data_IF_676041126525
#
_entry.id   IF_676041126525
#
_cell.length_a   1.000
_cell.length_b   1.000
_cell.length_c   1.000
_cell.angle_alpha   90.00
_cell.angle_beta   90.00
_cell.angle_gamma   90.00
#
_symmetry.space_group_name_H-M   'P 1'
#
loop_
_entity.id
_entity.type
_entity.pdbx_description
1 polymer ?
#
# COMPACT_ATOMS: atom_id res chain seq x y z
N UNK A 1 -6.56 -17.74 -39.41
CA UNK A 1 -5.71 -17.68 -37.82
C UNK A 1 -5.39 -16.40 -37.87
N UNK A 2 -5.81 -16.11 -36.96
CA UNK A 2 -6.02 -14.82 -35.94
C UNK A 2 -4.46 -14.74 -35.69
N UNK A 3 -3.50 -13.87 -36.17
CA UNK A 3 -2.73 -13.42 -35.93
C UNK A 3 -2.72 -12.53 -34.53
N UNK A 4 -2.33 -12.97 -33.33
CA UNK A 4 -2.46 -11.83 -31.91
C UNK A 4 -1.67 -10.94 -32.34
N UNK A 5 -1.76 -9.38 -32.06
CA UNK A 5 -0.67 -8.36 -32.35
C UNK A 5 -0.04 -8.37 -31.41
N UNK A 6 1.34 -8.28 -32.21
CA UNK A 6 2.63 -9.03 -31.06
C UNK A 6 2.56 -6.91 -30.00
N UNK A 7 2.15 -7.60 -29.12
CA UNK A 7 2.03 -6.58 -27.74
C UNK A 7 3.39 -6.67 -27.00
N UNK A 8 4.87 -5.55 -26.80
CA UNK A 8 5.36 -5.51 -25.86
C UNK A 8 5.40 -4.81 -24.91
N UNK A 9 5.60 -5.09 -23.70
CA UNK A 9 5.32 -5.38 -21.81
C UNK A 9 6.52 -5.25 -21.06
N UNK A 10 6.16 -3.96 -20.77
CA UNK A 10 8.36 -3.71 -19.64
C UNK A 10 7.83 -2.58 -19.22
N UNK A 11 8.65 -3.07 -17.33
CA UNK A 11 8.65 -2.30 -16.32
C UNK A 11 9.55 -1.05 -16.37
N UNK A 12 8.59 0.30 -16.00
CA UNK A 12 9.41 1.69 -15.84
C UNK A 12 10.45 1.18 -14.38
N UNK A 13 11.50 0.86 -14.83
CA UNK A 13 12.68 1.08 -13.62
C UNK A 13 12.51 1.92 -12.49
N UNK A 14 12.35 3.49 -12.90
CA UNK A 14 12.53 4.44 -11.80
C UNK A 14 10.79 4.28 -11.27
N UNK A 15 9.25 4.17 -11.53
CA UNK A 15 8.53 4.18 -11.13
C UNK A 15 7.07 3.00 -10.75
N UNK A 16 7.51 1.64 -11.39
CA UNK A 16 7.50 0.40 -11.78
C UNK A 16 6.25 0.99 -12.57
N UNK A 17 6.28 1.85 -13.18
CA UNK A 17 5.02 1.83 -14.52
C UNK A 17 4.37 1.03 -15.76
N UNK A 18 3.67 0.33 -15.72
CA UNK A 18 3.68 -0.79 -17.05
C UNK A 18 3.87 0.20 -18.25
N UNK A 19 4.82 -0.26 -18.89
CA UNK A 19 4.60 0.30 -20.30
C UNK A 19 4.43 -0.68 -21.18
N UNK A 20 3.73 -0.34 -22.71
CA UNK A 20 3.27 -1.02 -23.59
C UNK A 20 3.77 -0.46 -24.90
N UNK A 21 3.90 -1.66 -25.68
CA UNK A 21 4.17 -1.19 -27.20
C UNK A 21 3.81 -1.90 -28.29
N UNK A 22 2.65 -1.57 -29.43
CA UNK A 22 2.02 -2.31 -30.31
C UNK A 22 1.30 -1.26 -31.45
N UNK A 23 1.28 -1.96 -32.20
CA UNK A 23 0.86 -1.19 -33.71
C UNK A 23 -0.42 -0.39 -33.17
N UNK A 24 -1.77 -1.43 -32.47
CA UNK A 24 -2.80 -0.71 -32.12
C UNK A 24 -2.65 0.03 -30.62
N UNK A 25 -1.85 0.28 -30.15
CA UNK A 25 -1.92 1.82 -29.20
C UNK A 25 -1.30 2.99 -29.88
N UNK A 26 -0.65 2.53 -31.21
CA UNK A 26 -0.43 3.99 -31.60
C UNK A 26 -0.69 4.33 -32.42
N UNK A 27 -2.13 3.96 -32.76
CA UNK A 27 -2.92 4.57 -33.75
C UNK A 27 -3.92 5.83 -33.24
N UNK A 28 -4.56 5.53 -31.62
CA UNK A 28 -5.39 6.32 -30.96
C UNK A 28 -4.74 7.70 -31.00
N UNK A 29 -3.81 7.72 -30.79
CA UNK A 29 -3.02 9.24 -30.28
C UNK A 29 -2.05 10.12 -31.33
N UNK A 30 -2.08 9.38 -32.40
CA UNK A 30 -1.35 9.92 -33.73
C UNK A 30 -1.74 11.21 -33.86
N UNK A 31 -3.28 11.72 -33.91
CA UNK A 31 -3.42 13.13 -34.35
C UNK A 31 -3.43 13.95 -33.19
N UNK A 32 -2.27 13.53 -31.73
CA UNK A 32 -2.71 14.70 -30.37
C UNK A 32 -1.18 14.81 -29.92
N UNK A 33 0.02 15.03 -31.02
CA UNK A 33 1.46 15.20 -30.61
C UNK A 33 1.59 15.67 -29.40
N UNK A 34 0.99 16.44 -28.47
CA UNK A 34 1.01 17.06 -27.15
C UNK A 34 0.90 16.05 -26.25
N UNK A 35 0.11 15.75 -26.73
CA UNK A 35 -0.64 14.70 -26.10
C UNK A 35 0.26 13.28 -25.62
N UNK A 36 0.30 13.09 -27.21
CA UNK A 36 1.19 11.78 -27.50
C UNK A 36 2.95 12.01 -26.76
N UNK A 37 3.55 13.10 -26.48
CA UNK A 37 4.65 13.29 -25.59
C UNK A 37 4.25 13.15 -24.27
N UNK A 38 3.66 12.88 -23.67
CA UNK A 38 2.97 13.34 -22.25
C UNK A 38 2.63 11.52 -22.25
N UNK A 39 2.04 10.64 -22.59
CA UNK A 39 2.08 8.99 -23.06
C UNK A 39 2.74 8.86 -23.55
N UNK A 40 3.99 8.95 -24.11
CA UNK A 40 4.87 7.71 -24.76
C UNK A 40 5.98 8.32 -24.37
N UNK A 41 6.97 7.21 -23.89
CA UNK A 41 8.27 7.15 -23.97
C UNK A 41 9.16 7.38 -24.91
N UNK A 42 10.45 7.90 -25.11
CA UNK A 42 11.24 8.27 -26.28
C UNK A 42 11.78 6.91 -27.39
N UNK A 43 11.36 6.00 -26.50
CA UNK A 43 11.33 4.04 -27.46
C UNK A 43 10.16 3.96 -27.83
N UNK A 44 8.78 4.82 -27.49
CA UNK A 44 7.50 4.61 -28.27
C UNK A 44 6.92 3.76 -27.82
N UNK A 45 7.40 3.11 -25.80
CA UNK A 45 6.31 2.58 -25.27
C UNK A 45 5.15 3.96 -24.30
N UNK A 46 3.66 3.31 -24.94
CA UNK A 46 2.93 3.86 -24.06
C UNK A 46 2.60 3.85 -22.79
N UNK A 47 2.81 4.48 -21.58
CA UNK A 47 2.75 5.18 -20.31
C UNK A 47 1.12 4.76 -20.24
N UNK A 48 1.22 3.58 -19.17
CA UNK A 48 -0.10 3.31 -18.98
C UNK A 48 -0.98 3.87 -17.43
N UNK A 49 -0.43 4.43 -16.33
CA UNK A 49 -0.69 4.70 -15.39
C UNK A 49 -0.65 4.26 -14.62
N UNK A 50 -0.77 3.08 -14.87
CA UNK A 50 -1.01 1.37 -13.97
C UNK A 50 0.77 0.94 -13.35
N UNK A 51 0.87 1.26 -12.43
CA UNK A 51 2.19 0.45 -11.39
C UNK A 51 2.08 -1.33 -11.63
N UNK A 52 2.93 -1.92 -11.67
CA UNK A 52 3.14 -3.20 -11.74
C UNK A 52 4.32 -4.14 -11.67
N UNK A 53 4.55 -5.21 -11.81
CA UNK A 53 5.29 -5.70 -11.91
C UNK A 53 5.19 -7.26 -12.93
N UNK A 54 6.60 -7.76 -13.25
CA UNK A 54 6.64 -9.00 -14.48
C UNK A 54 7.44 -10.15 -13.82
N UNK A 55 6.66 -11.21 -13.30
CA UNK A 55 7.24 -12.39 -12.80
C UNK A 55 6.92 -13.37 -13.44
N UNK A 56 8.02 -14.29 -14.19
CA UNK A 56 7.56 -15.44 -14.87
C UNK A 56 6.94 -15.36 -16.07
N UNK A 57 7.02 -13.59 -17.14
CA UNK A 57 6.25 -13.67 -17.59
C UNK A 57 4.43 -13.18 -17.79
N UNK A 58 4.31 -13.34 -16.64
CA UNK A 58 2.96 -12.65 -16.06
C UNK A 58 3.17 -11.23 -15.41
N UNK A 59 2.17 -10.57 -15.78
CA UNK A 59 2.12 -9.02 -15.55
C UNK A 59 1.19 -9.27 -14.30
N UNK A 60 1.68 -8.21 -13.43
CA UNK A 60 0.61 -8.13 -12.03
C UNK A 60 0.61 -6.71 -12.20
N UNK A 61 -0.56 -6.13 -12.26
CA UNK A 61 -1.14 -4.76 -11.77
C UNK A 61 -1.00 -4.49 -10.46
N UNK A 62 -0.47 -3.40 -9.55
CA UNK A 62 -0.63 -3.37 -8.39
C UNK A 62 -1.72 -1.99 -8.35
N UNK A 63 -0.97 -0.85 -8.86
CA UNK A 63 -1.61 0.82 -8.26
C UNK A 63 -2.08 1.53 -9.35
N UNK A 64 -2.53 2.67 -9.61
CA UNK A 64 -2.46 3.50 -9.97
C UNK A 64 -1.34 4.59 -9.86
N UNK A 65 -0.23 4.80 -10.86
CA UNK A 65 0.91 5.57 -10.75
C UNK A 65 0.88 6.87 -9.65
N UNK A 66 -0.71 7.75 -9.70
CA UNK A 66 -0.88 8.60 -9.23
C UNK A 66 -1.25 8.58 -7.81
N UNK A 67 -1.20 6.89 -7.19
CA UNK A 67 -1.48 6.14 -5.95
C UNK A 67 -0.12 5.79 -4.95
N UNK A 68 0.95 6.41 -6.15
CA UNK A 68 1.93 5.60 -5.70
C UNK A 68 2.58 6.48 -4.63
N UNK A 69 3.11 6.07 -3.53
CA UNK A 69 3.99 7.45 -2.23
C UNK A 69 5.55 6.72 -2.86
N UNK A 70 5.93 8.20 -2.62
CA UNK A 70 7.51 8.30 -3.02
C UNK A 70 8.22 8.68 -1.39
N UNK A 71 9.04 7.67 -1.25
CA UNK A 71 9.69 7.72 0.08
C UNK A 71 10.63 8.58 0.28
N UNK A 72 11.10 9.71 1.45
CA UNK A 72 12.27 10.26 1.21
C UNK A 72 13.96 9.45 0.42
N UNK A 73 14.00 8.16 0.64
CA UNK A 73 14.89 7.78 -0.29
C UNK A 73 15.10 7.47 -1.56
N UNK A 74 13.42 8.02 -1.97
CA UNK A 74 13.72 8.20 -3.86
C UNK A 74 12.81 6.70 -4.29
N UNK A 75 12.46 5.43 -3.28
CA UNK A 75 12.03 4.33 -3.34
C UNK A 75 10.39 4.85 -3.50
N UNK A 76 9.58 4.09 -4.81
CA UNK A 76 8.51 4.05 -5.07
C UNK A 76 7.74 3.09 -4.19
N UNK A 77 6.62 3.28 -3.61
CA UNK A 77 5.89 2.34 -2.38
C UNK A 77 4.15 2.38 -3.05
N UNK A 78 3.38 1.15 -3.25
CA UNK A 78 2.82 0.87 -3.18
C UNK A 78 1.61 0.22 -2.19
N UNK A 79 0.90 1.76 -1.69
CA UNK A 79 0.29 1.58 -0.53
C UNK A 79 -0.40 0.42 -0.62
N UNK A 80 -1.96 0.64 -1.47
CA UNK A 80 -2.73 -0.57 -1.67
C UNK A 80 -2.16 -1.92 -1.46
N UNK A 81 -1.23 -2.23 -2.09
CA UNK A 81 -0.27 -3.93 -2.10
C UNK A 81 -0.34 -4.33 -1.37
N UNK A 82 0.44 -3.05 0.15
CA UNK A 82 0.81 -3.16 0.98
C UNK A 82 -0.20 -3.92 1.76
N UNK A 83 -0.95 -2.86 2.56
CA UNK A 83 -2.16 -2.84 2.65
C UNK A 83 -3.70 -3.87 2.88
N UNK A 84 -3.36 -4.27 1.51
CA UNK A 84 -4.38 -5.12 1.37
C UNK A 84 -3.71 -6.69 1.50
N UNK A 85 -2.56 -6.92 1.60
CA UNK A 85 -1.75 -8.43 2.26
C UNK A 85 -1.56 -8.61 3.41
N UNK A 86 -1.59 -7.38 4.17
CA UNK A 86 -1.41 -7.11 6.06
C UNK A 86 -2.56 -7.50 6.56
N UNK A 87 -3.78 -6.67 5.73
CA UNK A 87 -5.15 -7.51 5.84
C UNK A 87 -5.88 -8.44 5.74
N UNK A 88 -4.97 -9.29 5.40
CA UNK A 88 -5.26 -10.96 5.36
C UNK A 88 -5.69 -11.53 6.59
N UNK A 89 -4.61 -10.64 7.50
CA UNK A 89 -4.78 -11.33 9.21
C UNK A 89 -5.64 -10.92 9.91
N UNK A 90 -6.17 -11.92 10.40
CA UNK A 90 -7.76 -12.14 11.22
C UNK A 90 -7.56 -10.88 12.66
N UNK A 91 -6.71 -10.17 13.01
CA UNK A 91 -6.09 -9.67 13.99
C UNK A 91 -6.24 -7.75 13.58
N UNK A 92 -6.14 -7.87 12.16
CA UNK A 92 -6.25 -6.66 11.47
C UNK A 92 -7.26 -6.06 10.75
N UNK A 93 -8.24 -4.97 11.08
CA UNK A 93 -9.82 -4.98 10.50
C UNK A 93 -9.50 -3.52 9.51
N UNK A 94 -8.60 -2.98 9.95
CA UNK A 94 -8.41 -2.22 8.89
C UNK A 94 -6.65 -1.57 9.27
N UNK A 95 -5.94 -1.02 7.80
CA UNK A 95 -4.68 -0.35 8.06
C UNK A 95 -4.52 0.65 6.63
N UNK A 96 -3.93 1.49 7.86
CA UNK A 96 -3.06 3.18 6.53
C UNK A 96 -1.93 2.82 6.36
N UNK A 97 -1.88 2.40 5.26
CA UNK A 97 0.28 2.62 5.30
C UNK A 97 0.66 4.13 5.09
N UNK A 98 1.61 4.31 5.84
CA UNK A 98 2.07 5.98 5.67
C UNK A 98 3.61 5.69 5.10
N UNK A 99 4.12 6.09 4.33
CA UNK A 99 5.46 6.01 3.68
C UNK A 99 5.29 7.35 2.57
N UNK A 100 4.92 8.29 2.42
CA UNK A 100 4.97 9.05 1.25
C UNK A 100 6.05 10.65 2.00
N UNK A 101 7.23 10.39 1.76
CA UNK A 101 8.21 11.47 1.54
C UNK A 101 8.88 10.99 3.17
N UNK A 102 8.33 9.75 3.72
CA UNK A 102 9.21 9.68 4.44
C UNK A 102 10.04 8.38 4.63
N UNK A 103 11.04 8.03 6.12
CA UNK A 103 12.23 7.52 5.60
C UNK A 103 12.18 5.83 5.70
N UNK A 104 11.25 5.55 6.14
CA UNK A 104 10.35 4.01 5.93
C UNK A 104 9.00 3.98 5.85
N UNK A 105 8.39 2.59 5.49
CA UNK A 105 7.10 2.27 5.82
C UNK A 105 6.83 2.01 7.09
N UNK A 106 5.41 2.89 7.37
CA UNK A 106 5.00 2.49 8.82
C UNK A 106 3.57 2.34 8.15
N UNK A 107 2.24 2.12 9.64
CA UNK A 107 1.12 2.05 9.14
C UNK A 107 0.25 2.61 10.53
N UNK A 108 -0.70 2.77 10.48
CA UNK A 108 -1.97 3.16 11.28
C UNK A 108 -3.03 1.67 11.58
N UNK A 109 -2.64 0.48 12.21
CA UNK A 109 -4.09 -0.64 12.25
C UNK A 109 -5.15 0.08 13.06
N UNK A 110 -6.07 -0.48 12.10
CA UNK A 110 -7.61 -0.64 13.46
C UNK A 110 -7.58 -2.20 13.78
N UNK A 111 -7.12 -2.63 14.83
CA UNK A 111 -7.27 -4.10 15.01
C UNK A 111 -8.88 -4.40 14.77
N UNK A 112 -9.05 -6.02 14.72
CA UNK A 112 -10.32 -6.64 15.41
C UNK A 112 -10.40 -6.81 16.79
N UNK A 113 -11.03 -5.73 17.33
CA UNK A 113 -10.88 -5.61 19.41
C UNK A 113 -11.47 -6.92 19.57
N UNK A 114 -12.43 -7.41 19.12
CA UNK A 114 -12.64 -9.31 19.72
C UNK A 114 -12.00 -9.93 19.45
N UNK A 115 -11.07 -10.06 18.58
CA UNK A 115 -10.11 -10.92 17.94
C UNK A 115 -8.79 -11.28 18.73
N UNK A 116 -8.64 -9.63 19.37
CA UNK A 116 -7.70 -9.16 20.31
C UNK A 116 -7.91 -9.59 21.60
N UNK A 117 -9.01 -9.54 22.07
CA UNK A 117 -9.52 -9.46 23.41
C UNK A 117 -9.82 -11.01 23.82
N UNK A 118 -10.54 -11.94 22.79
CA UNK A 118 -10.52 -13.24 22.52
C UNK A 118 -9.07 -14.11 22.75
N UNK A 119 -7.83 -13.47 22.54
CA UNK A 119 -6.39 -13.54 22.43
C UNK A 119 -5.87 -13.66 23.38
N UNK A 120 -6.19 -12.50 24.21
CA UNK A 120 -5.40 -12.43 25.64
C UNK A 120 -6.63 -12.78 26.43
N UNK A 121 -7.56 -13.05 26.43
CA UNK A 121 -8.56 -14.31 27.08
C UNK A 121 -7.76 -15.68 27.38
N UNK A 122 -7.73 -16.00 26.06
CA UNK A 122 -7.05 -17.36 25.85
C UNK A 122 -5.29 -17.41 26.57
N UNK A 123 -4.52 -16.41 26.56
CA UNK A 123 -3.16 -16.48 26.92
C UNK A 123 -3.70 -15.91 28.41
N UNK A 124 -4.49 -15.55 29.27
CA UNK A 124 -4.43 -15.10 30.54
C UNK A 124 -3.93 -13.62 30.52
N UNK A 125 -3.71 -12.91 29.58
CA UNK A 125 -3.31 -11.40 29.67
C UNK A 125 -4.42 -10.98 30.61
N UNK A 126 -3.64 -10.25 31.59
CA UNK A 126 -5.48 -9.27 32.16
C UNK A 126 -5.11 -7.60 31.29
N UNK A 127 -6.33 -6.66 31.26
CA UNK A 127 -6.79 -5.57 31.01
C UNK A 127 -7.90 -5.38 31.43
N UNK A 128 -7.81 -4.03 31.22
CA UNK A 128 -9.86 -3.89 31.78
C UNK A 128 -10.13 -2.93 30.39
N UNK A 129 -9.35 -2.31 29.54
CA UNK A 129 -10.16 -2.03 28.30
C UNK A 129 -8.97 -2.39 27.43
N UNK A 130 -9.55 -2.53 25.83
CA UNK A 130 -8.82 -3.12 24.54
C UNK A 130 -7.56 -1.85 24.36
N UNK A 131 -7.60 -0.84 24.56
CA UNK A 131 -6.91 0.05 24.68
C UNK A 131 -5.12 -0.42 25.12
N UNK A 132 -5.41 -1.16 26.70
CA UNK A 132 -4.58 -1.13 27.45
C UNK A 132 -3.99 -2.93 26.37
N UNK A 133 -4.21 -3.47 25.79
CA UNK A 133 -3.54 -4.14 24.87
C UNK A 133 -2.95 -3.72 23.82
N UNK A 134 -2.91 -2.50 23.66
CA UNK A 134 -1.91 -2.11 22.30
C UNK A 134 -0.45 -1.42 22.65
N UNK A 135 -0.16 -1.67 24.10
CA UNK A 135 1.63 -1.78 24.52
C UNK A 135 1.80 -2.89 25.24
N UNK A 136 0.87 -3.90 25.27
CA UNK A 136 1.27 -5.56 25.86
C UNK A 136 2.10 -5.65 25.11
N UNK A 137 3.46 -6.36 25.91
CA UNK A 137 4.56 -6.91 24.93
C UNK A 137 4.01 -8.28 24.28
N UNK A 138 3.08 -8.90 24.41
CA UNK A 138 2.43 -10.54 24.44
C UNK A 138 1.63 -10.41 22.64
N UNK A 139 1.28 -9.47 23.22
CA UNK A 139 -0.03 -8.72 21.81
C UNK A 139 1.26 -8.57 20.91
N UNK A 140 2.21 -7.21 21.26
CA UNK A 140 2.49 -6.76 20.01
C UNK A 140 3.90 -7.76 19.33
N UNK A 141 4.56 -8.77 19.98
CA UNK A 141 5.18 -9.57 20.11
C UNK A 141 4.29 -11.07 18.92
N UNK A 142 2.84 -10.93 19.27
CA UNK A 142 1.96 -12.07 18.49
C UNK A 142 2.01 -11.18 17.19
N UNK A 143 1.35 -9.95 16.95
CA UNK A 143 1.24 -9.04 15.76
C UNK A 143 2.18 -9.05 15.17
N UNK A 144 3.70 -8.92 15.23
CA UNK A 144 4.93 -8.49 14.80
C UNK A 144 5.51 -9.65 14.14
N UNK A 145 5.59 -10.67 14.74
CA UNK A 145 5.35 -12.01 14.38
C UNK A 145 4.51 -12.48 12.81
N UNK A 146 2.88 -12.44 12.81
CA UNK A 146 2.24 -12.26 11.92
C UNK A 146 2.32 -11.44 10.85
N UNK A 147 2.53 -10.25 10.85
CA UNK A 147 2.66 -9.37 9.96
C UNK A 147 4.34 -9.45 9.02
N UNK A 148 5.22 -9.88 9.99
CA UNK A 148 6.31 -10.39 9.52
C UNK A 148 6.41 -11.51 8.19
N UNK A 149 5.69 -12.70 8.65
CA UNK A 149 5.21 -13.71 7.91
C UNK A 149 4.67 -12.93 6.42
N UNK A 150 3.32 -12.14 6.43
CA UNK A 150 2.83 -11.47 5.67
C UNK A 150 3.70 -10.68 4.83
N UNK A 151 4.31 -9.97 5.21
CA UNK A 151 5.61 -9.20 4.19
C UNK A 151 6.54 -9.85 3.91
N UNK A 152 6.95 -11.20 4.04
CA UNK A 152 8.24 -11.94 4.06
C UNK A 152 8.84 -12.15 2.54
N UNK A 153 7.90 -11.42 1.64
CA UNK A 153 7.94 -11.63 -0.03
C UNK A 153 8.50 -10.27 -0.56
N UNK A 154 7.93 -9.40 0.65
CA UNK A 154 8.17 -7.61 0.12
C UNK A 154 9.65 -7.44 0.12
N UNK A 155 10.23 -6.62 -1.03
CA UNK A 155 11.29 -5.47 -0.64
C UNK A 155 11.39 -5.22 0.18
N UNK A 156 12.82 -4.79 1.10
CA UNK A 156 13.12 -4.56 2.56
C UNK A 156 12.51 -3.49 2.79
N UNK A 157 12.54 -1.98 1.28
CA UNK A 157 12.07 -1.20 1.94
C UNK A 157 10.40 -0.92 1.55
N UNK A 158 9.58 -1.54 1.35
CA UNK A 158 8.01 -1.64 1.36
C UNK A 158 7.62 -2.22 2.41
N UNK A 159 8.59 -3.09 3.31
CA UNK A 159 8.18 -3.50 4.61
C UNK A 159 7.85 -2.55 5.65
N UNK A 160 6.38 -2.75 6.58
CA UNK A 160 6.17 -2.06 7.61
C UNK A 160 7.15 -2.07 8.99
N UNK A 161 8.25 -0.81 9.23
CA UNK A 161 8.76 -0.85 9.75
C UNK A 161 8.49 -0.56 11.64
N UNK A 162 7.50 0.02 11.90
CA UNK A 162 6.59 0.31 12.37
C UNK A 162 5.61 0.65 12.26
N UNK A 163 4.44 0.53 13.23
CA UNK A 163 2.65 0.86 13.09
C UNK A 163 2.06 1.14 14.79
N UNK A 164 1.33 1.49 14.76
CA UNK A 164 0.21 1.59 15.59
C UNK A 164 -0.66 1.89 15.99
N UNK A 165 -1.77 0.81 17.06
CA UNK A 165 -2.89 0.28 16.75
C UNK A 165 -3.33 1.47 17.72
N UNK A 166 -5.22 1.59 16.91
CA UNK A 166 -6.20 2.66 16.98
C UNK A 166 -7.38 2.55 17.83
N UNK A 167 -7.71 3.30 18.74
CA UNK A 167 -8.52 2.97 19.41
C UNK A 167 -10.20 3.04 18.71
N UNK A 168 -10.14 3.71 17.32
CA UNK A 168 -11.46 3.85 16.91
C UNK A 168 -11.10 3.50 15.58
N UNK A 169 -12.10 2.85 15.07
CA UNK A 169 -11.99 2.24 13.20
C UNK A 169 -11.85 3.72 12.54
N UNK A 170 -11.66 3.67 11.57
CA UNK A 170 -11.91 4.52 10.04
C UNK A 170 -13.66 4.24 9.92
N UNK A 171 -14.27 5.52 9.35
CA UNK A 171 -15.26 5.79 8.87
C UNK A 171 -15.43 6.60 8.02
N UNK A 172 -16.28 6.93 7.48
CA UNK A 172 -16.96 8.16 6.82
C UNK A 172 -17.08 9.74 7.50
N UNK A 173 -18.13 9.42 8.26
CA UNK A 173 -17.94 10.07 9.23
C UNK A 173 -16.91 10.92 10.43
N UNK A 174 -16.11 9.95 10.18
CA UNK A 174 -14.81 10.51 10.60
C UNK A 174 -14.09 11.53 9.85
N UNK A 175 -14.30 11.42 8.56
CA UNK A 175 -13.39 11.76 7.38
C UNK A 175 -12.19 11.43 6.76
N UNK A 176 -12.42 9.91 7.37
CA UNK A 176 -11.04 8.59 7.10
C UNK A 176 -11.19 8.36 5.87
N UNK A 177 -12.66 7.65 5.35
CA UNK A 177 -12.76 6.90 4.70
C UNK A 177 -13.83 7.88 3.32
N UNK A 178 -13.74 7.55 2.23
CA UNK A 178 -14.98 7.86 1.33
C UNK A 178 -15.93 7.23 1.29
N UNK A 179 -17.28 7.64 0.42
CA UNK A 179 -18.32 7.21 0.12
C UNK A 179 -18.08 5.40 -0.52
N UNK A 180 -16.83 4.94 -1.44
CA UNK A 180 -16.97 3.94 -1.57
C UNK A 180 -15.80 3.11 -0.64
N UNK A 181 -15.52 3.59 0.12
CA UNK A 181 -14.71 3.30 1.75
C UNK A 181 -13.38 2.48 1.11
N UNK A 182 -12.55 4.07 0.52
CA UNK A 182 -11.20 4.29 0.36
C UNK A 182 -10.69 5.27 0.93
N UNK A 183 -9.31 4.66 1.80
CA UNK A 183 -8.86 5.73 2.79
C UNK A 183 -8.38 6.68 2.24
N UNK A 184 -9.05 8.13 2.99
CA UNK A 184 -8.81 9.15 2.11
C UNK A 184 -7.52 9.95 3.27
N UNK A 185 -6.28 9.28 2.14
CA UNK A 185 -4.63 9.51 2.71
C UNK A 185 -4.15 10.62 3.38
N UNK A 186 -4.25 11.83 2.44
CA UNK A 186 -4.12 13.15 3.03
C UNK A 186 -4.93 13.43 4.58
N UNK A 187 -6.10 13.50 4.17
CA UNK A 187 -6.71 13.34 6.19
C UNK A 187 -6.24 12.57 7.09
N UNK A 188 -6.20 11.13 7.02
CA UNK A 188 -5.46 10.14 7.80
C UNK A 188 -3.98 10.77 8.27
N UNK A 189 -2.82 11.21 7.22
CA UNK A 189 -1.84 11.42 7.76
C UNK A 189 -2.29 12.58 8.45
N UNK A 190 -3.03 13.86 8.11
CA UNK A 190 -3.44 15.27 9.28
C UNK A 190 -3.94 14.62 10.18
N UNK A 191 -4.70 14.32 10.61
CA UNK A 191 -5.94 13.80 11.74
C UNK A 191 -4.54 13.07 12.55
N UNK A 192 -3.99 12.11 12.09
CA UNK A 192 -3.11 11.33 13.04
C UNK A 192 -1.79 12.06 13.00
N UNK A 193 -1.02 12.73 12.47
CA UNK A 193 -0.29 13.57 12.38
C UNK A 193 0.96 13.19 13.72
N UNK A 194 0.13 13.53 15.30
CA UNK A 194 1.16 13.45 16.05
C UNK A 194 1.44 12.01 16.27
N UNK A 195 0.49 10.84 15.89
CA UNK A 195 1.25 9.55 16.41
C UNK A 195 2.14 9.40 15.36
N UNK A 196 1.76 9.56 14.05
CA UNK A 196 3.00 9.52 13.07
C UNK A 196 4.31 10.32 13.15
N UNK A 197 4.29 11.04 13.58
CA UNK A 197 5.22 11.71 13.67
C UNK A 197 6.34 11.04 15.27
N UNK A 198 5.56 10.96 15.68
CA UNK A 198 6.34 10.18 17.17
C UNK A 198 6.96 8.59 16.37
N UNK A 199 6.37 7.81 15.53
CA UNK A 199 6.89 6.73 15.10
C UNK A 199 7.96 6.96 14.21
N UNK A 200 8.44 8.20 13.55
CA UNK A 200 9.29 8.56 12.79
C UNK A 200 10.62 9.33 13.72
N UNK A 201 10.42 9.68 15.06
CA UNK A 201 11.49 10.33 15.66
C UNK A 201 12.08 9.15 16.74
N UNK A 202 11.38 8.52 17.02
CA UNK A 202 12.02 7.18 17.57
C UNK A 202 12.74 5.76 17.00
#
# INVERSE_FOLDING_TARGET
SSVMPEVEVKIDETNNEILVKGKTVMREYYNKPEETAKVFTEDGFFRTGDAGKLENGVLYITERIKDLFKTANGKYIAPQAIETRVAEDKFIDMIAVIADERKFVSALIVPDYKALEEYANEHQIKYDKVEDLFSNVDILRMLDGRIELLQAHFAPYEKIKKYRLLAEPFTMEGGELTNTLKIKRKFVAEKYKDIIDKMYKE
#
